data_IF_149754482139
#
_entry.id   IF_149754482139
#
_cell.length_a   1.000
_cell.length_b   1.000
_cell.length_c   1.000
_cell.angle_alpha   90.00
_cell.angle_beta   90.00
_cell.angle_gamma   90.00
#
_symmetry.space_group_name_H-M   'P 1'
#
loop_
_entity.id
_entity.type
_entity.pdbx_description
1 polymer ?
#
# COMPACT_ATOMS: atom_id res chain seq x y z
N UNK A 1 -2.93 0.89 67.19
CA UNK A 1 -3.01 1.70 65.69
C UNK A 1 -2.03 1.41 65.30
N UNK A 2 -1.47 0.49 64.23
CA UNK A 2 -2.47 -0.16 62.98
C UNK A 2 -2.58 0.79 62.04
N UNK A 3 -2.37 1.07 60.76
CA UNK A 3 -2.17 0.14 59.68
C UNK A 3 -0.85 1.08 59.00
N UNK A 4 -0.45 0.23 57.99
CA UNK A 4 -0.18 -0.48 57.18
C UNK A 4 0.75 0.41 55.73
N UNK A 5 1.54 0.50 55.45
CA UNK A 5 2.52 -0.47 54.23
C UNK A 5 2.25 -0.51 53.29
N UNK A 6 2.54 -0.33 52.27
CA UNK A 6 3.17 -0.88 51.01
C UNK A 6 1.91 -0.70 49.76
N UNK A 7 1.81 0.17 49.03
CA UNK A 7 1.10 -0.01 47.53
C UNK A 7 2.39 0.43 46.49
N UNK A 8 3.00 -0.25 45.96
CA UNK A 8 3.45 0.07 44.61
C UNK A 8 2.78 -0.16 43.47
N UNK A 9 2.03 0.90 42.59
CA UNK A 9 1.64 0.53 41.66
C UNK A 9 2.21 1.05 40.48
N UNK A 10 3.08 0.47 39.59
CA UNK A 10 2.95 -0.32 38.81
C UNK A 10 1.81 -0.27 37.97
N UNK A 11 1.97 -0.30 36.81
CA UNK A 11 1.10 -0.20 35.78
C UNK A 11 1.59 1.19 34.45
N UNK A 12 2.31 0.53 33.61
CA UNK A 12 2.46 0.31 32.54
C UNK A 12 1.09 1.40 31.93
N UNK A 13 2.14 2.37 31.08
CA UNK A 13 1.78 3.48 29.86
C UNK A 13 2.91 3.20 28.95
N UNK A 14 3.30 1.67 29.00
CA UNK A 14 3.75 0.92 27.61
C UNK A 14 2.56 0.30 26.69
N UNK A 15 1.68 0.93 26.32
CA UNK A 15 0.18 0.65 25.59
C UNK A 15 0.01 1.28 24.68
N UNK A 16 0.20 2.15 23.88
CA UNK A 16 -0.10 2.65 22.52
C UNK A 16 0.72 3.14 21.72
N UNK A 17 2.13 2.66 21.44
CA UNK A 17 2.90 2.90 20.44
C UNK A 17 1.39 2.09 19.38
N UNK A 18 0.69 2.52 18.95
CA UNK A 18 -0.66 2.37 17.79
C UNK A 18 -0.09 1.65 16.83
N UNK A 19 0.51 0.09 16.70
CA UNK A 19 1.09 -0.55 16.11
C UNK A 19 0.56 -0.28 14.69
N UNK A 20 0.53 0.58 13.59
CA UNK A 20 0.60 1.26 12.45
C UNK A 20 0.38 -0.68 11.76
N UNK A 21 -0.59 -0.43 11.03
CA UNK A 21 -1.03 -2.28 10.80
C UNK A 21 -0.07 -2.75 10.36
N UNK A 22 0.60 -3.37 10.87
CA UNK A 22 1.92 -4.63 10.23
C UNK A 22 2.35 -4.30 8.57
N UNK A 23 2.36 -2.94 8.25
CA UNK A 23 2.53 -2.90 6.34
C UNK A 23 4.19 -3.95 6.14
N UNK A 24 4.10 -4.47 6.58
CA UNK A 24 5.28 -5.56 6.16
C UNK A 24 5.50 -5.68 4.71
N UNK A 25 6.02 -4.84 3.98
CA UNK A 25 5.66 -4.86 2.61
C UNK A 25 4.42 -5.64 2.05
N UNK A 26 3.48 -5.18 2.11
CA UNK A 26 2.16 -6.05 1.32
C UNK A 26 2.84 -6.67 -0.13
N UNK A 27 2.14 -7.96 -0.47
CA UNK A 27 2.35 -8.34 -1.93
C UNK A 27 1.96 -7.19 -2.51
N UNK A 28 0.88 -6.44 -2.91
CA UNK A 28 0.66 -5.04 -2.90
C UNK A 28 1.85 -4.11 -3.30
N UNK A 29 2.41 -4.06 -2.47
CA UNK A 29 3.80 -2.94 -2.27
C UNK A 29 5.30 -3.43 -2.92
N UNK A 30 5.29 -4.58 -3.16
CA UNK A 30 6.15 -5.69 -3.93
C UNK A 30 5.63 -5.36 -5.25
N UNK A 31 4.71 -5.41 -5.81
CA UNK A 31 4.23 -5.61 -7.32
C UNK A 31 4.42 -4.25 -7.57
N UNK A 32 3.84 -2.89 -7.11
CA UNK A 32 4.03 -1.39 -7.41
C UNK A 32 5.63 -1.32 -7.02
N UNK A 33 6.46 -1.84 -6.22
CA UNK A 33 8.13 -2.00 -6.92
C UNK A 33 8.27 -2.48 -8.45
N UNK A 34 7.69 -3.74 -8.24
CA UNK A 34 8.02 -4.36 -9.47
C UNK A 34 7.75 -3.53 -10.64
N UNK A 35 6.67 -2.54 -10.79
CA UNK A 35 5.87 -2.12 -11.86
C UNK A 35 6.75 -0.88 -11.98
N UNK A 36 7.12 -0.39 -11.34
CA UNK A 36 8.14 0.98 -11.47
C UNK A 36 9.47 0.38 -11.89
N UNK A 37 10.16 -0.86 -11.36
CA UNK A 37 11.36 -1.39 -12.03
C UNK A 37 10.75 -1.75 -13.37
N UNK A 38 9.80 -2.42 -14.07
CA UNK A 38 9.64 -2.47 -15.23
C UNK A 38 9.51 -1.66 -16.45
N UNK A 39 9.10 -0.36 -15.69
CA UNK A 39 8.60 0.97 -15.88
C UNK A 39 9.91 1.00 -16.36
N UNK A 40 11.18 1.53 -15.38
CA UNK A 40 12.53 2.07 -15.61
C UNK A 40 13.26 1.69 -16.93
N UNK A 41 12.79 -0.19 -16.82
CA UNK A 41 14.00 -0.68 -17.92
C UNK A 41 12.93 -0.34 -19.17
N UNK A 42 12.18 -0.05 -19.44
CA UNK A 42 10.91 -0.05 -20.52
C UNK A 42 10.45 -1.66 -21.24
N UNK A 43 9.93 -2.34 -19.84
CA UNK A 43 9.68 -4.08 -19.69
C UNK A 43 8.05 -3.70 -19.96
N UNK A 44 7.50 -2.56 -20.91
CA UNK A 44 6.07 -2.35 -20.59
C UNK A 44 5.04 -3.26 -20.55
N UNK A 45 5.37 -4.88 -21.07
CA UNK A 45 4.54 -5.51 -21.24
C UNK A 45 4.59 -6.48 -19.44
N UNK A 46 5.54 -6.83 -19.23
CA UNK A 46 5.69 -7.05 -17.54
C UNK A 46 4.95 -6.11 -16.55
N UNK A 47 5.23 -4.72 -16.51
CA UNK A 47 4.82 -3.76 -15.87
C UNK A 47 3.13 -3.97 -16.32
N UNK A 48 2.58 -4.04 -17.14
CA UNK A 48 0.65 -4.47 -17.66
C UNK A 48 0.39 -5.80 -16.90
N UNK A 49 1.35 -6.77 -16.90
CA UNK A 49 0.99 -8.21 -16.22
C UNK A 49 0.95 -7.41 -14.24
N UNK A 50 2.30 -6.96 -14.17
CA UNK A 50 1.77 -6.82 -12.29
C UNK A 50 0.97 -6.12 -12.23
N UNK A 51 0.21 -5.06 -13.30
CA UNK A 51 -0.78 -4.33 -12.63
C UNK A 51 -2.02 -5.05 -13.24
N UNK A 52 -1.95 -6.18 -13.64
CA UNK A 52 -3.78 -6.40 -13.66
C UNK A 52 -3.36 -7.98 -12.68
N UNK A 53 -2.37 -8.32 -11.97
CA UNK A 53 -1.91 -9.14 -10.90
C UNK A 53 -2.42 -8.05 -9.40
N UNK A 54 -2.14 -7.00 -9.75
CA UNK A 54 -3.03 -5.62 -8.51
C UNK A 54 -4.42 -5.67 -8.56
N UNK A 55 -4.35 -5.11 -9.60
CA UNK A 55 -5.98 -4.92 -9.54
C UNK A 55 -6.64 -6.30 -9.12
N UNK A 56 -6.88 -7.70 -9.79
CA UNK A 56 -7.16 -9.02 -9.10
C UNK A 56 -6.63 -9.04 -8.23
N UNK A 57 -5.70 -8.58 -7.41
CA UNK A 57 -5.92 -8.62 -5.57
C UNK A 57 -6.75 -7.81 -4.97
N UNK A 58 -6.91 -6.39 -5.48
CA UNK A 58 -8.16 -5.35 -5.01
C UNK A 58 -9.55 -5.26 -5.06
N UNK A 59 -9.61 -6.26 -5.97
CA UNK A 59 -10.99 -6.58 -6.81
C UNK A 59 -11.46 -8.00 -6.59
N UNK A 60 -10.49 -8.82 -5.97
CA UNK A 60 -11.19 -10.57 -5.54
C UNK A 60 -11.99 -10.41 -4.51
N UNK A 61 -12.21 -9.63 -3.26
CA UNK A 61 -12.61 -9.61 -2.44
C UNK A 61 -13.54 -8.33 -1.61
N UNK A 62 -14.08 -7.97 -1.24
CA UNK A 62 -14.25 -7.13 -0.32
C UNK A 62 -14.62 -7.25 0.77
N UNK A 63 -13.14 -7.30 1.84
CA UNK A 63 -13.73 -7.87 2.98
C UNK A 63 -14.53 -6.77 4.15
N UNK A 64 -14.24 -5.91 3.79
CA UNK A 64 -14.74 -4.92 4.60
C UNK A 64 -15.07 -3.58 3.76
N UNK A 65 -15.72 -2.60 3.98
CA UNK A 65 -15.04 -1.16 3.68
C UNK A 65 -14.24 -0.64 4.21
N UNK A 66 -13.26 -0.91 3.77
CA UNK A 66 -11.75 -0.69 4.14
C UNK A 66 -11.63 0.70 3.67
N UNK A 67 -11.33 1.79 4.82
CA UNK A 67 -10.48 3.51 4.50
C UNK A 67 -9.60 2.66 3.20
N UNK A 68 -8.82 2.06 3.56
CA UNK A 68 -7.96 2.10 2.68
C UNK A 68 -8.32 1.72 0.67
N UNK A 69 -9.49 1.02 0.69
CA UNK A 69 -9.94 0.52 -0.62
C UNK A 69 -9.35 1.82 -1.51
N UNK A 70 -10.23 2.99 -0.96
CA UNK A 70 -10.21 3.66 -2.30
C UNK A 70 -8.84 4.14 -2.18
N UNK A 71 -7.68 4.40 -1.02
CA UNK A 71 -6.47 5.00 -1.68
C UNK A 71 -6.04 4.02 -2.38
N UNK A 72 -6.35 2.57 -2.55
CA UNK A 72 -5.85 1.41 -3.02
C UNK A 72 -6.18 1.82 -4.48
N UNK A 73 -7.35 1.84 -5.01
CA UNK A 73 -8.02 2.17 -6.26
C UNK A 73 -7.33 3.42 -6.59
N UNK A 74 -7.57 4.31 -5.97
CA UNK A 74 -6.16 5.78 -6.56
C UNK A 74 -4.71 5.40 -7.14
N UNK A 75 -4.13 4.75 -6.31
CA UNK A 75 -2.97 4.25 -6.58
C UNK A 75 -2.85 3.56 -7.64
N UNK A 76 -3.78 2.14 -7.88
CA UNK A 76 -4.17 1.31 -9.08
C UNK A 76 -4.14 2.14 -10.25
N UNK A 77 -4.99 3.47 -10.41
CA UNK A 77 -5.09 4.29 -11.26
C UNK A 77 -3.87 5.38 -11.59
N UNK A 78 -3.29 5.49 -10.69
CA UNK A 78 -2.35 6.47 -11.17
C UNK A 78 -1.17 5.67 -11.75
N UNK A 79 -1.14 4.54 -11.39
CA UNK A 79 -0.04 3.24 -11.75
C UNK A 79 -0.07 3.28 -13.32
N UNK A 80 -1.58 2.83 -13.75
CA UNK A 80 -2.24 2.87 -15.11
C UNK A 80 -2.16 4.29 -15.97
N UNK A 81 -2.64 5.13 -15.35
CA UNK A 81 -1.95 6.46 -15.84
C UNK A 81 -0.27 6.59 -16.67
N UNK A 82 0.91 6.45 -15.46
CA UNK A 82 1.95 6.61 -15.85
C UNK A 82 2.04 5.29 -17.03
N UNK A 83 1.99 4.08 -16.82
CA UNK A 83 1.80 3.18 -17.99
C UNK A 83 1.46 3.66 -19.44
N UNK A 84 0.43 4.36 -19.33
CA UNK A 84 -0.30 5.11 -20.71
C UNK A 84 0.50 5.89 -21.23
N UNK A 85 1.24 7.11 -20.41
CA UNK A 85 2.25 8.13 -20.91
C UNK A 85 3.72 7.18 -21.30
N UNK A 86 3.90 6.40 -20.81
CA UNK A 86 5.53 5.78 -21.09
C UNK A 86 5.53 4.84 -22.50
N UNK A 87 4.08 4.24 -22.86
CA UNK A 87 3.68 3.75 -23.96
C UNK A 87 3.28 4.60 -25.47
N UNK A 88 3.10 5.73 -24.87
CA UNK A 88 1.99 7.27 -25.26
C UNK A 88 3.41 8.37 -25.33
N UNK A 89 4.73 8.47 -25.63
CA UNK A 89 5.11 9.92 -25.45
C UNK A 89 4.77 10.54 -26.29
N UNK A 90 4.38 10.41 -27.29
CA UNK A 90 3.41 11.55 -28.40
C UNK A 90 2.18 12.21 -27.87
N UNK A 91 1.60 11.70 -27.22
CA UNK A 91 0.54 12.00 -26.17
C UNK A 91 0.41 12.86 -25.16
N UNK A 92 2.16 13.14 -24.84
CA UNK A 92 2.42 14.05 -23.63
C UNK A 92 2.88 15.24 -24.44
N UNK A 93 3.41 15.39 -25.72
CA UNK A 93 4.06 16.50 -26.48
C UNK A 93 2.75 17.30 -27.17
N UNK A 94 1.71 16.94 -27.25
CA UNK A 94 0.56 18.06 -27.53
C UNK A 94 0.12 19.12 -26.57
N UNK A 95 0.73 19.62 -25.66
CA UNK A 95 0.48 21.24 -24.71
C UNK A 95 0.75 21.59 -24.52
#
# INVERSE_FOLDING_TARGET
>A
MADEEDRGESGEDTARAGSAPRQGRRLSDKILVAFHQACDQGDFEVAEQLLRVLEMMLTRRPVSPDINRRRNIETLVAAHERLWHLRHPEAAGEQ
#
